data_IF_240275208531
#
_entry.id   IF_240275208531
#
_cell.length_a   1.000
_cell.length_b   1.000
_cell.length_c   1.000
_cell.angle_alpha   90.00
_cell.angle_beta   90.00
_cell.angle_gamma   90.00
#
_symmetry.space_group_name_H-M   'P 1'
#
loop_
_entity.id
_entity.type
_entity.pdbx_description
1 polymer ?
#
# COMPACT_ATOMS: atom_id res chain seq x y z
N UNK A 1 59.71 18.28 1.15
CA UNK A 1 60.96 19.09 0.84
C UNK A 1 59.71 20.50 0.67
N UNK A 2 60.41 21.25 1.66
CA UNK A 2 61.65 22.22 1.71
C UNK A 2 61.37 22.87 0.49
N UNK A 3 61.70 24.38 0.88
CA UNK A 3 61.82 25.25 1.72
C UNK A 3 62.50 26.88 1.25
N UNK A 4 61.70 27.41 2.33
CA UNK A 4 62.57 29.04 2.50
C UNK A 4 61.78 29.62 1.28
N UNK A 5 62.62 31.51 1.96
CA UNK A 5 62.64 32.05 2.58
C UNK A 5 62.20 33.99 2.27
N UNK A 6 62.52 34.32 3.63
CA UNK A 6 62.29 35.59 4.15
C UNK A 6 62.69 36.97 3.02
N UNK A 7 62.80 38.14 3.12
CA UNK A 7 63.02 39.14 4.14
C UNK A 7 63.02 40.41 3.48
N UNK A 8 62.29 41.70 4.28
CA UNK A 8 62.42 42.47 5.89
C UNK A 8 61.53 43.26 6.23
N UNK A 9 61.13 43.10 7.51
CA UNK A 9 61.71 44.17 8.94
C UNK A 9 62.36 45.70 8.29
N UNK A 10 61.61 46.62 9.15
CA UNK A 10 62.30 47.91 9.38
C UNK A 10 61.19 48.65 10.38
N UNK A 11 62.08 49.05 11.87
CA UNK A 11 61.48 50.42 12.88
C UNK A 11 62.88 51.07 13.89
N UNK A 12 62.92 52.02 13.70
CA UNK A 12 63.27 52.49 14.84
C UNK A 12 62.23 53.82 15.59
N UNK A 13 62.16 54.35 16.57
CA UNK A 13 62.62 54.43 18.18
C UNK A 13 61.94 55.20 19.19
N UNK A 14 62.00 55.40 20.40
CA UNK A 14 61.37 56.03 21.68
C UNK A 14 62.25 57.84 21.48
N UNK A 15 61.47 58.66 22.22
CA UNK A 15 62.04 59.67 22.74
C UNK A 15 61.37 61.28 22.77
N UNK A 16 61.08 61.99 23.85
CA UNK A 16 61.12 61.82 25.38
C UNK A 16 60.64 63.49 25.84
N UNK A 17 61.08 63.47 27.19
CA UNK A 17 60.43 64.06 28.64
C UNK A 17 60.23 65.34 28.26
N UNK A 18 60.18 66.65 29.07
CA UNK A 18 59.30 66.51 30.26
C UNK A 18 58.94 67.91 30.65
N UNK A 19 58.39 67.62 32.34
CA UNK A 19 58.37 69.14 32.99
C UNK A 19 57.33 70.15 32.84
N UNK A 20 56.18 71.04 33.47
CA UNK A 20 56.57 70.90 35.14
C UNK A 20 55.48 72.16 35.65
N UNK A 21 54.94 72.33 36.94
CA UNK A 21 54.51 73.51 37.44
C UNK A 21 52.65 74.09 37.52
N UNK A 22 52.30 73.96 38.70
CA UNK A 22 51.79 74.74 39.02
C UNK A 22 50.28 75.47 39.06
N UNK A 23 49.16 75.26 39.61
CA UNK A 23 48.00 75.94 39.44
C UNK A 23 47.30 77.49 40.33
N UNK A 24 46.32 77.23 39.31
CA UNK A 24 45.24 78.40 39.92
C UNK A 24 44.47 78.48 39.32
N UNK A 25 42.92 78.94 39.71
CA UNK A 25 41.74 79.08 38.79
C UNK A 25 40.37 78.61 39.43
N UNK A 26 39.55 79.24 39.23
CA UNK A 26 37.96 78.85 40.18
C UNK A 26 37.05 78.39 38.96
N UNK A 27 35.81 77.73 39.51
CA UNK A 27 34.78 76.55 38.63
C UNK A 27 34.29 77.37 37.39
N UNK A 28 34.48 76.86 36.53
CA UNK A 28 33.28 76.98 35.38
C UNK A 28 32.38 76.03 35.21
N UNK A 29 31.19 75.96 36.04
CA UNK A 29 30.17 75.16 35.99
C UNK A 29 29.38 75.77 34.93
N UNK A 30 29.43 74.51 33.81
CA UNK A 30 28.49 74.37 32.96
C UNK A 30 28.43 72.69 31.95
N UNK A 31 26.50 71.88 32.24
CA UNK A 31 25.98 70.99 31.34
C UNK A 31 27.17 70.18 30.43
N UNK A 32 26.64 68.35 30.98
CA UNK A 32 27.51 67.48 30.77
C UNK A 32 26.08 67.38 30.06
N UNK A 33 25.97 67.08 28.26
CA UNK A 33 24.78 66.83 27.79
C UNK A 33 24.75 65.17 27.28
N UNK A 34 23.78 64.63 28.48
CA UNK A 34 24.22 63.49 28.10
C UNK A 34 23.59 62.56 27.39
N UNK A 35 24.43 61.80 26.66
CA UNK A 35 23.93 61.36 25.22
C UNK A 35 23.71 59.78 25.80
N UNK A 36 23.62 59.43 26.57
CA UNK A 36 23.60 57.83 27.31
C UNK A 36 22.43 57.30 27.37
N UNK A 37 21.44 58.03 28.00
CA UNK A 37 20.01 57.90 28.55
C UNK A 37 19.09 57.24 27.37
N UNK A 38 18.84 57.71 26.27
CA UNK A 38 17.66 57.64 25.85
C UNK A 38 17.84 56.06 24.73
N UNK A 39 18.71 55.59 24.55
CA UNK A 39 18.96 54.25 24.48
C UNK A 39 18.64 52.80 25.37
N UNK A 40 18.85 52.91 26.04
CA UNK A 40 18.78 52.67 26.83
C UNK A 40 17.27 52.38 27.84
N UNK A 41 16.31 52.79 28.17
CA UNK A 41 15.52 53.11 28.19
C UNK A 41 14.21 52.66 27.00
N UNK A 42 14.65 52.91 25.82
CA UNK A 42 14.07 52.32 24.29
C UNK A 42 14.30 51.32 24.72
N UNK A 43 15.65 50.49 24.88
CA UNK A 43 16.05 48.95 25.13
C UNK A 43 15.24 48.23 25.99
N UNK A 44 15.17 48.74 27.05
CA UNK A 44 14.56 48.24 28.44
C UNK A 44 12.88 47.95 27.78
N UNK A 45 12.25 48.84 27.72
CA UNK A 45 10.83 49.07 26.61
C UNK A 45 10.77 47.88 26.08
N UNK A 46 11.65 47.81 24.86
CA UNK A 46 11.99 46.51 23.92
C UNK A 46 11.34 44.91 24.64
N UNK A 47 12.83 45.18 25.59
CA UNK A 47 12.80 44.02 25.95
C UNK A 47 11.48 43.67 27.02
N UNK A 48 10.77 44.31 27.97
CA UNK A 48 9.71 44.44 28.58
C UNK A 48 8.51 43.54 27.43
N UNK A 49 8.19 44.10 26.47
CA UNK A 49 7.05 44.17 25.17
C UNK A 49 7.79 42.09 24.48
N UNK A 50 8.59 42.71 24.07
CA UNK A 50 8.93 41.14 22.88
C UNK A 50 9.16 39.68 23.99
N UNK A 51 9.80 39.86 24.96
CA UNK A 51 10.05 38.65 26.09
C UNK A 51 8.99 38.05 25.95
N UNK A 52 7.97 38.91 27.11
CA UNK A 52 6.65 37.98 27.19
C UNK A 52 5.70 37.96 25.77
N UNK A 53 6.06 38.21 24.64
CA UNK A 53 5.24 37.86 23.50
C UNK A 53 5.91 37.10 23.13
N UNK A 54 7.21 37.10 22.94
CA UNK A 54 8.17 35.63 22.41
C UNK A 54 7.72 33.98 23.54
N UNK A 55 7.41 34.73 24.63
CA UNK A 55 7.35 33.93 25.50
C UNK A 55 5.71 32.95 25.04
N UNK A 56 5.04 34.12 25.43
CA UNK A 56 3.25 33.74 24.54
C UNK A 56 3.35 32.87 23.40
N UNK A 57 3.83 33.56 22.32
CA UNK A 57 4.13 32.50 21.02
C UNK A 57 5.01 31.50 21.05
N UNK A 58 5.90 31.32 22.17
CA UNK A 58 6.60 29.99 22.48
C UNK A 58 5.59 28.56 23.20
N UNK A 59 5.27 29.21 24.16
CA UNK A 59 4.36 28.30 25.12
C UNK A 59 2.89 27.90 23.87
N UNK A 60 2.65 28.74 23.01
CA UNK A 60 1.06 28.31 22.20
C UNK A 60 1.76 27.43 21.16
N UNK A 61 2.92 27.97 20.74
CA UNK A 61 3.98 26.97 19.60
C UNK A 61 4.29 25.92 19.96
N UNK A 62 4.65 24.94 21.39
CA UNK A 62 4.52 24.23 22.43
C UNK A 62 3.59 23.67 22.67
N UNK A 63 2.12 24.35 22.78
CA UNK A 63 0.92 23.36 23.15
C UNK A 63 0.28 23.15 22.09
N UNK A 64 0.71 23.60 20.87
CA UNK A 64 0.16 23.31 19.34
C UNK A 64 1.20 21.69 18.83
N UNK A 65 2.13 22.26 18.99
CA UNK A 65 3.26 21.08 19.21
C UNK A 65 3.00 20.04 19.54
N UNK A 66 2.51 20.02 21.01
CA UNK A 66 1.56 18.57 21.73
C UNK A 66 0.39 18.39 21.78
N UNK A 67 -0.25 19.10 20.70
CA UNK A 67 -1.41 19.08 19.94
C UNK A 67 -1.43 18.30 19.15
N UNK A 68 -0.73 18.45 18.02
CA UNK A 68 -0.27 17.55 16.80
C UNK A 68 0.31 16.46 16.81
N UNK A 69 1.44 16.55 17.84
CA UNK A 69 1.96 15.15 18.14
C UNK A 69 1.25 13.90 18.64
N UNK A 70 0.41 14.33 19.30
CA UNK A 70 -0.64 13.58 20.03
C UNK A 70 -1.67 13.02 19.64
N UNK A 71 -2.13 14.04 18.46
CA UNK A 71 -3.40 13.78 17.10
C UNK A 71 -2.94 12.43 16.00
N UNK A 72 -1.54 12.68 15.81
CA UNK A 72 -0.33 11.47 14.88
C UNK A 72 -0.28 10.45 15.57
N UNK A 73 0.36 10.59 16.89
CA UNK A 73 0.82 9.15 17.47
C UNK A 73 -0.23 7.83 17.95
N UNK A 74 -0.12 6.75 18.02
CA UNK A 74 -0.31 5.67 18.73
C UNK A 74 -0.53 6.28 19.91
N UNK A 75 -1.98 5.51 20.70
CA UNK A 75 -1.75 6.00 21.81
C UNK A 75 -1.08 5.01 22.51
N UNK A 76 -0.36 5.27 24.02
CA UNK A 76 0.37 4.73 25.01
C UNK A 76 -0.19 3.79 25.86
N UNK A 77 -1.05 2.65 25.75
CA UNK A 77 -1.51 2.31 26.36
C UNK A 77 -1.48 0.90 25.94
N UNK A 78 -0.64 -0.34 26.89
CA UNK A 78 -0.34 -1.88 26.25
C UNK A 78 -1.43 -1.85 25.43
N UNK A 79 -1.32 -2.94 24.10
CA UNK A 79 -2.05 -3.56 23.21
C UNK A 79 -3.21 -4.23 23.86
N UNK A 80 -4.58 -4.29 23.32
CA UNK A 80 -5.56 -5.21 23.47
C UNK A 80 -5.20 -6.40 22.77
N UNK A 81 -4.48 -6.98 22.06
CA UNK A 81 -4.20 -8.00 21.18
C UNK A 81 -2.49 -8.35 21.50
N UNK A 82 -2.19 -9.73 21.61
CA UNK A 82 -0.63 -10.25 22.05
C UNK A 82 -0.11 -9.77 20.31
N UNK A 83 1.83 -9.64 20.67
CA UNK A 83 2.14 -9.84 19.14
C UNK A 83 1.90 -11.18 18.45
N UNK A 84 2.06 -10.56 17.25
CA UNK A 84 1.92 -11.21 16.25
C UNK A 84 0.63 -11.92 15.97
N UNK A 85 -0.22 -11.29 16.22
CA UNK A 85 -2.04 -12.01 16.75
C UNK A 85 -2.29 -12.26 15.59
N UNK A 86 -1.82 -12.12 13.87
CA UNK A 86 -2.25 -12.38 12.77
C UNK A 86 -1.40 -13.80 12.39
N UNK A 87 -0.52 -13.62 12.75
CA UNK A 87 0.52 -15.30 12.01
C UNK A 87 -0.40 -15.92 12.17
N UNK A 88 0.30 -17.09 11.06
CA UNK A 88 -0.45 -18.94 10.63
C UNK A 88 0.20 -19.13 12.72
N UNK A 89 1.31 -18.62 12.94
CA UNK A 89 1.19 -19.54 14.36
C UNK A 89 0.48 -19.26 15.64
N UNK A 90 -0.19 -18.19 15.68
CA UNK A 90 -0.60 -17.69 16.98
C UNK A 90 -2.48 -18.01 16.42
N UNK A 91 -2.43 -17.54 14.94
CA UNK A 91 -4.18 -17.36 14.99
C UNK A 91 -4.01 -18.72 13.20
N UNK A 92 -3.46 -19.89 12.58
CA UNK A 92 -4.00 -20.33 11.86
C UNK A 92 -5.03 -20.34 11.00
N UNK A 93 -6.36 -20.73 11.52
CA UNK A 93 -7.51 -21.36 11.16
C UNK A 93 -7.86 -19.67 10.29
N UNK A 94 -7.67 -18.21 10.92
CA UNK A 94 -7.99 -16.73 10.83
C UNK A 94 -6.99 -16.21 9.55
N UNK A 95 -5.90 -17.17 9.56
CA UNK A 95 -4.73 -16.60 8.24
C UNK A 95 -5.08 -16.17 6.64
N UNK A 96 -5.97 -17.17 6.53
CA UNK A 96 -6.31 -17.02 5.19
C UNK A 96 -7.61 -16.51 5.19
N UNK A 97 -8.44 -15.93 4.34
CA UNK A 97 -9.90 -15.82 4.34
C UNK A 97 -10.45 -14.89 2.79
N UNK A 98 -11.88 -14.56 3.29
CA UNK A 98 -12.35 -13.81 2.22
C UNK A 98 -12.59 -12.30 2.62
N UNK A 99 -11.36 -11.54 3.11
CA UNK A 99 -11.32 -10.24 3.44
C UNK A 99 -10.70 -9.14 2.57
N UNK A 100 -11.75 -9.26 1.48
CA UNK A 100 -11.20 -8.33 0.47
C UNK A 100 -13.65 -8.18 0.08
N UNK A 101 -13.90 -7.39 0.94
CA UNK A 101 -15.51 -7.16 1.07
C UNK A 101 -15.96 -6.41 -0.46
N UNK A 102 -15.00 -5.61 -1.10
CA UNK A 102 -15.15 -4.65 -2.16
C UNK A 102 -15.17 -5.51 -3.23
N UNK A 103 -14.13 -6.84 -3.47
CA UNK A 103 -14.35 -7.44 -4.71
C UNK A 103 -15.62 -8.30 -4.23
N UNK A 104 -16.19 -8.63 -5.63
CA UNK A 104 -16.98 -10.26 -5.48
C UNK A 104 -16.96 -11.56 -5.04
N UNK A 105 -15.50 -11.54 -5.19
CA UNK A 105 -14.77 -12.98 -4.46
C UNK A 105 -13.74 -13.04 -4.85
N UNK A 106 -12.64 -13.36 -3.34
CA UNK A 106 -11.16 -13.18 -3.40
C UNK A 106 -10.94 -13.56 -2.32
N UNK A 107 -9.40 -13.73 -1.76
CA UNK A 107 -9.57 -13.87 -0.56
C UNK A 107 -7.86 -13.56 -0.47
N UNK A 108 -7.21 -13.44 0.48
CA UNK A 108 -5.87 -12.77 0.97
C UNK A 108 -5.69 -13.30 2.59
N UNK A 109 -4.71 -13.36 2.59
CA UNK A 109 -3.73 -13.27 4.17
C UNK A 109 -3.97 -12.26 4.98
N UNK A 110 -4.13 -12.29 6.38
CA UNK A 110 -4.29 -11.32 7.59
C UNK A 110 -3.15 -10.95 7.56
N UNK A 111 -1.99 -10.35 6.35
CA UNK A 111 -0.55 -9.93 6.29
C UNK A 111 -0.39 -8.29 6.40
N UNK A 112 0.59 -7.79 6.22
CA UNK A 112 0.93 -6.26 5.92
C UNK A 112 2.01 -6.47 4.79
N UNK A 113 2.13 -7.80 3.98
CA UNK A 113 2.68 -8.12 2.62
C UNK A 113 1.68 -9.65 2.48
N UNK A 114 0.27 -8.93 1.58
CA UNK A 114 -0.58 -9.96 1.42
C UNK A 114 0.16 -10.71 0.41
N UNK A 115 -0.46 -11.95 0.36
CA UNK A 115 -0.51 -12.61 -0.83
C UNK A 115 -2.09 -12.35 -1.22
N UNK A 116 -2.75 -12.52 -2.63
CA UNK A 116 -4.27 -11.85 -3.19
C UNK A 116 -4.14 -12.76 -4.29
N UNK A 117 -5.64 -13.74 -4.01
CA UNK A 117 -6.06 -13.85 -5.09
C UNK A 117 -8.05 -13.37 -5.12
N UNK A 118 -8.66 -13.31 -6.49
CA UNK A 118 -9.72 -12.64 -6.52
C UNK A 118 -10.33 -13.53 -7.99
N UNK A 119 -11.39 -13.34 -8.10
CA UNK A 119 -12.05 -14.03 -9.62
C UNK A 119 -12.63 -12.58 -10.34
N UNK A 120 -12.43 -12.64 -11.54
CA UNK A 120 -13.47 -11.47 -12.44
C UNK A 120 -14.30 -12.57 -13.52
N UNK A 121 -15.06 -11.95 -14.01
CA UNK A 121 -15.85 -12.60 -14.79
C UNK A 121 -16.04 -11.63 -16.19
N UNK A 122 -16.79 -12.05 -17.07
CA UNK A 122 -17.13 -11.47 -18.41
C UNK A 122 -17.91 -12.38 -19.47
N UNK A 123 -18.88 -11.87 -19.73
CA UNK A 123 -20.09 -12.25 -20.72
C UNK A 123 -19.40 -11.77 -22.20
N UNK A 124 -19.63 -12.56 -22.64
CA UNK A 124 -19.00 -12.48 -24.15
C UNK A 124 -20.08 -11.72 -24.73
N UNK A 125 -20.36 -11.08 -26.08
CA UNK A 125 -21.61 -10.26 -26.59
C UNK A 125 -20.76 -9.09 -27.16
N UNK A 126 -22.01 -8.13 -27.67
CA UNK A 126 -21.60 -6.84 -28.32
C UNK A 126 -21.08 -5.68 -27.47
N UNK A 127 -20.91 -5.56 -25.91
CA UNK A 127 -19.99 -5.23 -25.16
C UNK A 127 -20.26 -5.68 -24.00
N UNK A 128 -19.09 -6.46 -23.90
CA UNK A 128 -18.77 -7.25 -22.57
C UNK A 128 -17.69 -6.42 -21.49
N UNK A 129 -18.82 -6.73 -20.21
CA UNK A 129 -18.38 -6.33 -19.17
C UNK A 129 -17.58 -6.87 -18.49
N UNK A 130 -16.29 -6.40 -17.98
CA UNK A 130 -15.37 -7.20 -17.01
C UNK A 130 -16.18 -6.82 -15.37
N UNK A 131 -16.64 -7.73 -14.34
CA UNK A 131 -16.78 -7.59 -13.34
C UNK A 131 -16.01 -8.04 -12.37
N UNK A 132 -15.56 -7.26 -11.36
CA UNK A 132 -14.17 -7.54 -10.50
C UNK A 132 -14.75 -7.10 -8.99
N UNK A 133 -15.09 -5.26 -8.58
CA UNK A 133 -15.16 -5.30 -7.98
C UNK A 133 -16.70 -5.04 -7.70
N UNK A 134 -17.65 -4.52 -6.70
CA UNK A 134 -18.98 -4.61 -5.72
C UNK A 134 -19.73 -3.05 -6.25
N UNK A 135 -19.61 -2.66 -7.80
CA UNK A 135 -20.25 -1.36 -8.22
C UNK A 135 -21.45 -1.36 -8.16
N UNK A 136 -22.54 -0.89 -7.19
CA UNK A 136 -23.83 -0.52 -7.45
C UNK A 136 -24.34 -0.36 -8.44
N UNK A 137 -23.64 0.81 -9.45
CA UNK A 137 -24.12 0.79 -10.84
C UNK A 137 -23.64 -0.20 -12.03
N UNK A 138 -23.29 -1.38 -12.07
CA UNK A 138 -22.63 -2.28 -12.78
C UNK A 138 -24.10 -3.23 -13.25
N UNK A 139 -25.06 -3.23 -12.65
CA UNK A 139 -26.03 -4.23 -12.85
C UNK A 139 -26.30 -5.27 -12.52
N UNK A 140 -25.38 -6.14 -11.79
CA UNK A 140 -25.00 -7.09 -11.31
C UNK A 140 -25.99 -7.18 -9.41
N UNK A 141 -27.10 -7.95 -9.60
CA UNK A 141 -27.58 -7.87 -8.27
C UNK A 141 -29.31 -9.25 -8.49
N UNK A 142 -30.06 -9.67 -7.64
CA UNK A 142 -28.94 -9.71 -6.43
C UNK A 142 -28.21 -10.43 -6.35
N UNK A 143 -27.25 -10.21 -5.17
CA UNK A 143 -25.81 -11.26 -4.90
C UNK A 143 -25.98 -11.12 -3.61
N UNK A 144 -25.40 -11.99 -2.94
CA UNK A 144 -24.37 -12.01 -1.65
C UNK A 144 -24.41 -13.81 -0.74
N UNK A 145 -23.81 -13.78 0.65
CA UNK A 145 -23.36 -14.81 0.86
C UNK A 145 -25.03 -15.80 1.04
N UNK A 146 -25.76 -17.56 1.12
CA UNK A 146 -26.11 -17.90 1.37
C UNK A 146 -25.27 -19.01 2.71
N UNK A 147 -24.14 -18.93 2.56
CA UNK A 147 -23.92 -19.75 4.05
C UNK A 147 -22.35 -18.64 4.24
N UNK A 148 -21.77 -18.32 5.31
CA UNK A 148 -20.49 -18.12 5.46
C UNK A 148 -20.09 -18.12 7.15
N UNK A 149 -19.50 -19.17 7.71
CA UNK A 149 -19.14 -19.53 8.80
C UNK A 149 -18.21 -18.17 9.62
N UNK A 150 -17.34 -17.44 8.60
CA UNK A 150 -16.52 -16.80 8.77
C UNK A 150 -14.73 -17.20 9.01
N UNK A 151 -14.62 -18.69 9.02
CA UNK A 151 -13.93 -19.34 9.77
C UNK A 151 -13.49 -20.41 8.74
N UNK A 152 -13.80 -21.47 8.14
CA UNK A 152 -13.73 -22.62 7.37
C UNK A 152 -14.76 -22.98 5.80
N UNK A 153 -15.55 -22.33 5.51
CA UNK A 153 -16.20 -22.21 4.66
C UNK A 153 -17.11 -20.64 3.76
N UNK A 154 -17.68 -21.39 2.85
CA UNK A 154 -19.10 -20.40 1.95
C UNK A 154 -19.61 -20.79 0.73
N UNK A 155 -20.73 -20.23 0.60
CA UNK A 155 -21.33 -20.17 -1.08
C UNK A 155 -21.91 -18.93 -0.89
N UNK A 156 -22.17 -18.33 -2.08
CA UNK A 156 -22.29 -17.20 -2.34
C UNK A 156 -23.22 -17.03 -3.53
N UNK A 157 -24.80 -16.58 -3.61
CA UNK A 157 -24.94 -16.60 -5.41
C UNK A 157 -24.72 -15.07 -5.86
N UNK A 158 -24.41 -15.08 -7.09
CA UNK A 158 -24.27 -14.12 -7.87
C UNK A 158 -25.35 -14.12 -9.20
N UNK A 159 -26.28 -13.02 -9.01
CA UNK A 159 -27.26 -13.09 -10.48
C UNK A 159 -26.18 -11.66 -11.23
N UNK A 160 -26.11 -11.79 -12.68
CA UNK A 160 -25.91 -11.14 -13.79
C UNK A 160 -26.44 -10.77 -15.12
N UNK A 161 -27.51 -10.22 -15.14
CA UNK A 161 -28.61 -10.58 -16.19
C UNK A 161 -29.18 -12.31 -16.26
N UNK A 162 -28.75 -12.93 -17.32
CA UNK A 162 -28.93 -14.26 -17.51
C UNK A 162 -27.96 -15.37 -17.18
N UNK A 163 -27.05 -14.76 -16.41
CA UNK A 163 -26.10 -15.43 -15.90
C UNK A 163 -26.53 -15.85 -14.20
N UNK A 164 -26.64 -17.12 -13.51
CA UNK A 164 -26.25 -17.52 -12.49
C UNK A 164 -24.62 -17.66 -12.05
N UNK A 165 -24.15 -17.14 -11.19
CA UNK A 165 -23.09 -17.86 -10.45
C UNK A 165 -22.82 -18.18 -9.41
N UNK A 166 -22.48 -18.81 -8.68
CA UNK A 166 -22.64 -19.85 -7.79
C UNK A 166 -20.91 -19.80 -7.20
N UNK A 167 -20.75 -19.26 -6.04
CA UNK A 167 -18.69 -19.04 -5.62
C UNK A 167 -19.02 -19.76 -4.44
N UNK A 168 -18.11 -21.16 -4.07
CA UNK A 168 -18.44 -21.62 -2.99
C UNK A 168 -16.90 -22.08 -2.47
N UNK A 169 -16.06 -21.64 -1.18
CA UNK A 169 -15.07 -22.09 -0.54
C UNK A 169 -15.32 -22.71 0.06
N UNK A 170 -13.98 -23.74 0.69
CA UNK A 170 -13.87 -24.91 1.55
C UNK A 170 -12.21 -24.54 1.65
N UNK A 171 -11.80 -24.25 3.18
CA UNK A 171 -10.03 -24.14 4.21
C UNK A 171 -10.00 -25.52 4.61
N UNK A 172 -8.72 -26.59 5.14
CA UNK A 172 -7.92 -27.03 5.33
C UNK A 172 -7.58 -26.75 6.21
N UNK A 173 -7.05 -26.50 7.55
CA UNK A 173 -6.01 -26.61 8.39
C UNK A 173 -5.29 -27.47 8.33
N UNK A 174 -4.19 -26.84 8.30
CA UNK A 174 -3.04 -27.50 8.19
C UNK A 174 -1.53 -27.18 7.85
N UNK A 175 -0.62 -27.94 8.29
CA UNK A 175 1.20 -27.20 7.88
C UNK A 175 1.30 -25.89 9.11
N UNK A 176 2.18 -25.58 8.57
CA UNK A 176 2.68 -24.08 10.02
C UNK A 176 2.19 -22.93 9.32
N UNK A 177 1.19 -22.76 8.38
CA UNK A 177 1.75 -21.86 7.73
C UNK A 177 -0.10 -21.36 7.25
N UNK A 178 -1.22 -21.29 8.15
CA UNK A 178 -2.54 -21.43 8.05
C UNK A 178 -3.34 -22.06 6.98
N UNK A 179 -3.27 -23.27 6.68
CA UNK A 179 -3.38 -24.59 5.97
C UNK A 179 -3.77 -24.31 4.46
N UNK A 180 -4.52 -25.23 3.97
CA UNK A 180 -5.09 -25.22 2.10
C UNK A 180 -6.19 -24.52 2.35
N UNK A 181 -6.92 -23.86 0.41
CA UNK A 181 -8.33 -23.65 0.72
C UNK A 181 -8.32 -24.09 -0.67
N UNK A 182 -9.74 -24.37 -1.21
CA UNK A 182 -10.24 -24.68 -2.63
C UNK A 182 -11.20 -23.70 -2.66
N UNK A 183 -11.63 -23.54 -4.03
CA UNK A 183 -12.57 -22.62 -4.67
C UNK A 183 -13.37 -23.68 -5.41
N UNK A 184 -14.65 -23.51 -5.84
CA UNK A 184 -15.66 -23.94 -6.63
C UNK A 184 -16.02 -22.55 -7.62
N UNK A 185 -16.41 -22.35 -8.52
CA UNK A 185 -17.14 -21.44 -9.48
C UNK A 185 -18.13 -22.27 -10.14
N UNK A 186 -19.13 -21.98 -10.51
CA UNK A 186 -20.09 -22.41 -11.01
C UNK A 186 -21.23 -21.44 -12.01
N UNK A 187 -21.22 -21.85 -13.15
CA UNK A 187 -21.65 -20.49 -14.07
C UNK A 187 -22.77 -21.38 -14.65
N UNK A 188 -24.33 -21.28 -14.32
CA UNK A 188 -25.74 -21.55 -15.03
C UNK A 188 -25.96 -20.41 -16.00
N UNK A 189 -27.01 -20.72 -16.68
CA UNK A 189 -27.87 -19.99 -17.44
C UNK A 189 -29.46 -20.61 -17.07
N UNK A 190 -29.86 -18.65 -16.95
CA UNK A 190 -31.15 -18.59 -15.81
C UNK A 190 -32.26 -18.69 -17.17
N UNK A 191 -32.03 -18.84 -18.24
CA UNK A 191 -32.74 -18.63 -19.57
C UNK A 191 -33.71 -19.88 -20.03
N UNK A 192 -34.80 -19.78 -19.24
CA UNK A 192 -35.93 -21.34 -19.38
C UNK A 192 -36.00 -21.35 -20.73
N UNK A 193 -35.70 -21.38 -21.86
CA UNK A 193 -36.44 -21.20 -22.90
C UNK A 193 -35.29 -21.22 -24.64
N UNK A 194 -34.35 -20.76 -24.23
CA UNK A 194 -33.04 -20.53 -25.14
C UNK A 194 -31.98 -21.45 -25.62
N UNK A 195 -32.25 -21.55 -26.18
CA UNK A 195 -30.76 -23.24 -26.63
C UNK A 195 -29.27 -22.40 -26.60
N UNK A 196 -29.42 -20.98 -26.87
CA UNK A 196 -28.13 -20.93 -26.57
C UNK A 196 -27.36 -20.30 -25.12
N UNK A 197 -26.35 -21.52 -24.53
CA UNK A 197 -25.66 -20.62 -23.56
C UNK A 197 -24.17 -19.40 -24.06
N UNK A 198 -25.06 -18.69 -23.08
CA UNK A 198 -23.54 -17.92 -23.31
C UNK A 198 -22.38 -18.13 -22.63
N UNK A 199 -21.46 -17.52 -23.66
CA UNK A 199 -20.34 -17.79 -23.28
C UNK A 199 -19.50 -16.46 -22.65
N UNK A 200 -18.64 -17.39 -21.76
CA UNK A 200 -18.55 -16.56 -20.17
C UNK A 200 -17.11 -16.86 -19.70
N UNK A 201 -16.17 -15.68 -19.36
CA UNK A 201 -14.49 -16.00 -19.51
C UNK A 201 -14.96 -15.92 -17.89
N UNK A 202 -14.04 -16.57 -17.12
CA UNK A 202 -13.64 -16.23 -15.77
C UNK A 202 -11.97 -16.03 -15.49
N UNK A 203 -12.12 -15.32 -15.17
CA UNK A 203 -10.56 -15.04 -14.91
C UNK A 203 -10.11 -15.34 -13.01
N UNK A 204 -9.49 -16.53 -13.06
CA UNK A 204 -7.97 -16.44 -11.78
C UNK A 204 -7.35 -15.44 -11.66
N UNK A 205 -7.34 -15.09 -10.62
CA UNK A 205 -5.92 -13.99 -10.42
C UNK A 205 -5.05 -14.45 -8.83
N UNK A 206 -4.10 -13.78 -9.04
CA UNK A 206 -3.10 -14.14 -7.81
C UNK A 206 -1.88 -12.67 -8.14
N UNK A 207 -2.09 -12.08 -6.81
CA UNK A 207 -1.30 -11.05 -7.11
C UNK A 207 0.01 -11.11 -5.35
N UNK A 208 0.45 -11.21 -5.79
CA UNK A 208 2.07 -11.07 -4.88
C UNK A 208 2.18 -9.11 -4.68
N UNK A 209 2.66 -8.07 -3.39
CA UNK A 209 2.69 -7.45 -2.72
C UNK A 209 4.00 -6.60 -2.16
N UNK A 210 4.69 -7.44 -2.25
CA UNK A 210 6.12 -7.49 -2.54
C UNK A 210 7.50 -7.99 -3.42
N UNK A 211 8.34 -9.21 -2.69
CA UNK A 211 9.50 -9.15 -3.70
C UNK A 211 9.57 -10.72 -4.41
N UNK A 212 8.32 -11.03 -3.72
CA UNK A 212 7.97 -12.63 -3.80
C UNK A 212 7.23 -12.94 -5.51
N UNK A 213 8.61 -13.95 -6.01
CA UNK A 213 8.21 -13.77 -7.97
C UNK A 213 7.62 -15.59 -7.21
N UNK A 214 6.27 -15.17 -8.60
CA UNK A 214 5.59 -16.85 -8.86
C UNK A 214 6.65 -17.14 -9.96
N UNK A 215 6.47 -18.21 -9.85
CA UNK A 215 6.73 -19.59 -10.99
C UNK A 215 5.83 -20.23 -11.67
N UNK A 216 4.99 -19.60 -12.69
CA UNK A 216 4.54 -20.54 -13.77
C UNK A 216 5.19 -22.06 -14.58
N UNK A 217 4.17 -22.89 -13.93
CA UNK A 217 4.95 -24.16 -14.65
C UNK A 217 3.79 -24.92 -16.08
N UNK A 218 4.80 -25.25 -16.76
CA UNK A 218 3.75 -25.93 -18.11
C UNK A 218 3.33 -26.80 -18.33
N UNK A 219 2.36 -27.10 -18.57
CA UNK A 219 2.19 -28.49 -18.52
C UNK A 219 2.50 -28.56 -20.14
N UNK A 220 1.95 -30.07 -20.69
CA UNK A 220 1.87 -30.20 -22.63
C UNK A 220 0.82 -29.40 -23.38
N UNK A 221 1.42 -29.15 -24.31
CA UNK A 221 0.74 -28.07 -25.58
C UNK A 221 0.67 -26.72 -25.17
N UNK A 222 1.75 -26.26 -24.20
CA UNK A 222 1.62 -24.64 -23.80
C UNK A 222 0.69 -24.53 -22.81
N UNK A 223 0.08 -25.27 -22.15
CA UNK A 223 -1.08 -24.88 -21.25
C UNK A 223 -0.89 -24.79 -19.49
N UNK A 224 -1.28 -23.59 -19.11
CA UNK A 224 -0.57 -23.87 -17.58
C UNK A 224 -1.18 -24.65 -16.79
N UNK A 225 -0.22 -25.62 -16.41
CA UNK A 225 -0.27 -26.35 -15.18
C UNK A 225 -0.69 -25.89 -14.09
N UNK A 226 0.08 -25.26 -13.37
CA UNK A 226 0.12 -24.30 -12.03
C UNK A 226 1.39 -23.59 -11.44
N UNK A 227 0.90 -22.41 -11.01
CA UNK A 227 1.96 -21.50 -10.70
C UNK A 227 2.19 -21.93 -8.89
N UNK A 228 3.78 -21.71 -8.84
CA UNK A 228 4.59 -22.36 -7.53
C UNK A 228 5.00 -20.77 -7.73
N UNK A 229 5.03 -20.50 -5.90
CA UNK A 229 5.67 -19.25 -5.34
C UNK A 229 5.95 -19.65 -3.99
N UNK A 230 7.01 -18.75 -3.24
CA UNK A 230 7.34 -18.87 -1.77
C UNK A 230 7.63 -17.40 -0.82
N UNK A 231 7.01 -17.72 0.32
CA UNK A 231 6.64 -16.16 0.75
C UNK A 231 7.52 -16.27 2.52
N UNK A 232 7.75 -15.56 3.22
CA UNK A 232 8.38 -15.68 4.10
C UNK A 232 7.14 -15.82 5.18
N UNK A 233 5.75 -15.94 5.23
CA UNK A 233 5.27 -16.35 5.80
C UNK A 233 4.11 -17.24 5.18
N UNK A 234 4.18 -17.77 4.34
CA UNK A 234 3.20 -19.10 3.70
C UNK A 234 4.31 -20.28 3.49
N UNK A 235 5.70 -19.87 3.46
CA UNK A 235 6.44 -21.10 3.05
C UNK A 235 6.16 -21.11 1.12
N UNK A 236 6.64 -22.41 0.70
CA UNK A 236 6.32 -23.05 -0.35
C UNK A 236 4.65 -23.03 -0.93
N UNK A 237 4.46 -22.83 -1.42
CA UNK A 237 3.23 -22.80 -2.23
C UNK A 237 2.41 -22.72 -3.33
N UNK A 238 1.32 -23.36 -3.98
CA UNK A 238 1.11 -23.96 -5.19
C UNK A 238 -0.58 -23.42 -5.76
N UNK A 239 -0.75 -22.47 -6.31
CA UNK A 239 -1.87 -22.65 -7.08
C UNK A 239 -2.26 -23.71 -8.70
N UNK A 240 -3.55 -24.10 -8.16
CA UNK A 240 -3.56 -24.91 -9.72
C UNK A 240 -4.99 -24.68 -9.90
N UNK A 241 -5.67 -24.35 -11.16
CA UNK A 241 -6.74 -24.24 -12.14
C UNK A 241 -6.99 -25.61 -12.70
N UNK A 242 -8.12 -26.07 -11.95
CA UNK A 242 -8.46 -27.31 -12.67
C UNK A 242 -9.29 -27.22 -13.92
N UNK A 243 -9.11 -28.51 -15.05
CA UNK A 243 -9.77 -28.36 -15.88
C UNK A 243 -11.90 -28.18 -15.95
N UNK A 244 -12.65 -27.52 -16.34
CA UNK A 244 -14.45 -27.20 -15.97
C UNK A 244 -14.82 -28.64 -16.42
N UNK A 245 -15.75 -28.88 -15.35
CA UNK A 245 -16.78 -29.60 -15.79
C UNK A 245 -18.28 -29.24 -15.63
N UNK A 246 -19.30 -30.18 -15.98
CA UNK A 246 -20.73 -29.89 -15.86
C UNK A 246 -20.75 -30.14 -14.55
N UNK A 247 -21.86 -28.77 -14.52
CA UNK A 247 -22.08 -29.04 -12.50
C UNK A 247 -22.13 -30.37 -12.15
N UNK A 248 -22.34 -30.68 -11.21
CA UNK A 248 -22.40 -32.03 -10.42
C UNK A 248 -21.31 -33.34 -11.05
N UNK A 249 -20.99 -32.87 -11.81
CA UNK A 249 -20.04 -33.71 -12.67
C UNK A 249 -18.84 -34.10 -12.98
N UNK A 250 -18.14 -34.89 -12.98
CA UNK A 250 -16.71 -35.32 -12.79
C UNK A 250 -16.00 -35.60 -14.21
N UNK A 251 -16.52 -35.65 -15.10
CA UNK A 251 -15.98 -35.39 -16.71
C UNK A 251 -15.26 -33.86 -17.34
N UNK A 252 -14.28 -33.79 -17.20
CA UNK A 252 -13.67 -32.55 -18.20
C UNK A 252 -14.54 -32.09 -19.42
N UNK A 253 -14.69 -30.72 -19.95
CA UNK A 253 -15.59 -30.33 -20.89
C UNK A 253 -14.35 -29.72 -21.49
N UNK A 254 -13.79 -29.42 -22.29
CA UNK A 254 -13.37 -28.63 -23.64
C UNK A 254 -13.53 -27.42 -22.76
N UNK A 255 -12.14 -26.27 -22.95
CA UNK A 255 -12.21 -24.71 -22.85
C UNK A 255 -11.36 -24.38 -23.13
N UNK A 256 -11.35 -23.19 -23.60
CA UNK A 256 -10.19 -22.10 -23.88
C UNK A 256 -9.11 -21.71 -22.48
N UNK A 257 -8.04 -21.41 -22.85
CA UNK A 257 -7.52 -21.09 -21.65
C UNK A 257 -6.57 -19.91 -22.18
N UNK A 258 -6.86 -18.94 -21.59
CA UNK A 258 -5.50 -17.34 -21.80
C UNK A 258 -5.15 -17.01 -20.53
N UNK A 259 -3.71 -16.93 -20.22
CA UNK A 259 -3.14 -16.74 -19.44
C UNK A 259 -2.43 -14.95 -19.50
N UNK A 260 -2.05 -14.27 -18.37
CA UNK A 260 -1.69 -12.78 -18.51
C UNK A 260 -0.39 -12.58 -17.00
N UNK A 261 0.63 -12.33 -17.59
CA UNK A 261 1.93 -12.20 -16.59
C UNK A 261 2.13 -10.92 -16.50
N UNK A 262 2.89 -10.26 -15.54
CA UNK A 262 3.30 -8.80 -15.33
C UNK A 262 3.50 -8.38 -13.83
N UNK A 263 4.47 -7.21 -14.06
CA UNK A 263 4.14 -6.58 -12.69
C UNK A 263 2.85 -5.98 -11.99
N UNK A 264 2.78 -5.85 -10.58
CA UNK A 264 1.12 -5.87 -9.89
C UNK A 264 0.96 -4.10 -10.47
N UNK A 265 0.60 -3.80 -11.00
CA UNK A 265 0.01 -2.12 -10.94
C UNK A 265 -0.61 -1.52 -10.33
N UNK A 266 -0.88 -2.08 -9.04
CA UNK A 266 -1.46 -1.65 -7.71
C UNK A 266 -2.90 -2.18 -8.06
N UNK A 267 -3.77 -2.63 -6.53
CA UNK A 267 -5.00 -3.58 -6.64
C UNK A 267 -6.18 -2.67 -7.52
N UNK A 268 -6.16 -1.38 -7.45
CA UNK A 268 -7.05 -0.70 -8.13
C UNK A 268 -7.17 -0.79 -9.18
N UNK A 269 -6.33 -1.06 -9.95
CA UNK A 269 -5.73 -0.55 -11.66
C UNK A 269 -6.14 -2.49 -12.10
N UNK A 270 -6.54 -3.36 -11.59
CA UNK A 270 -6.17 -4.38 -11.72
C UNK A 270 -7.36 -4.51 -12.90
N UNK A 271 -8.90 -4.51 -13.16
CA UNK A 271 -9.87 -4.03 -13.79
C UNK A 271 -9.28 -3.79 -14.89
N UNK A 272 -8.64 -2.22 -14.67
CA UNK A 272 -8.42 -1.59 -16.09
C UNK A 272 -7.75 -1.99 -16.97
N UNK A 273 -6.15 -2.76 -16.03
CA UNK A 273 -5.42 -3.40 -17.08
C UNK A 273 -5.68 -4.70 -17.88
N UNK A 274 -6.66 -5.23 -16.97
CA UNK A 274 -7.53 -6.11 -18.25
C UNK A 274 -8.63 -5.35 -19.32
N UNK A 275 -9.31 -4.49 -18.84
CA UNK A 275 -10.40 -3.80 -19.90
C UNK A 275 -10.13 -3.27 -21.01
N UNK A 276 -8.55 -2.82 -21.03
CA UNK A 276 -8.21 -2.12 -21.95
C UNK A 276 -7.60 -3.81 -23.47
N UNK A 277 -8.48 -3.01 -24.44
CA UNK A 277 -8.35 -3.91 -25.67
C UNK A 277 -7.00 -3.83 -25.95
N UNK A 278 -6.17 -4.83 -25.71
CA UNK A 278 -4.70 -5.03 -26.55
C UNK A 278 -4.86 -5.61 -28.10
N UNK A 279 -3.83 -4.16 -28.77
CA UNK A 279 -3.61 -4.60 -30.26
C UNK A 279 -2.54 -5.91 -30.03
N UNK A 280 -2.02 -6.70 -30.91
CA UNK A 280 -1.03 -7.06 -30.73
C UNK A 280 0.37 -6.32 -30.79
N UNK A 281 1.14 -6.35 -29.36
CA UNK A 281 2.33 -5.88 -29.49
C UNK A 281 3.36 -7.03 -29.81
N UNK A 282 3.37 -6.75 -30.87
CA UNK A 282 5.01 -7.87 -31.55
C UNK A 282 6.00 -7.13 -30.98
N UNK A 283 6.89 -8.31 -30.23
CA UNK A 283 8.12 -8.36 -29.59
C UNK A 283 8.78 -8.99 -30.11
N UNK A 284 9.72 -8.68 -30.79
CA UNK A 284 11.23 -9.59 -31.01
C UNK A 284 11.47 -10.62 -29.88
N UNK A 285 11.89 -11.72 -30.56
CA UNK A 285 12.70 -12.69 -29.98
C UNK A 285 11.45 -13.00 -28.13
N UNK A 286 11.53 -14.23 -27.97
CA UNK A 286 10.62 -15.15 -27.30
C UNK A 286 9.17 -15.45 -27.52
N UNK A 287 8.80 -16.14 -28.06
CA UNK A 287 7.44 -16.79 -28.62
C UNK A 287 6.58 -17.72 -27.81
N UNK A 288 5.98 -16.80 -27.12
CA UNK A 288 4.96 -17.03 -26.57
C UNK A 288 3.32 -16.17 -27.00
N UNK A 289 2.68 -16.88 -27.76
CA UNK A 289 1.83 -16.09 -28.83
C UNK A 289 0.91 -16.37 -27.58
N UNK A 290 -0.22 -15.52 -27.20
CA UNK A 290 -1.55 -15.55 -26.51
C UNK A 290 -2.38 -15.55 -28.07
N UNK A 291 -4.06 -16.09 -27.49
CA UNK A 291 -4.48 -16.20 -28.59
C UNK A 291 -6.07 -15.95 -27.93
N UNK A 292 -6.89 -15.19 -28.41
CA UNK A 292 -8.37 -14.42 -27.92
C UNK A 292 -9.37 -15.97 -27.56
#
# INVERSE_FOLDING_TARGET
MARGERRRRGAPVDGARAAEGAARGGPARRESRGGVARGTVAAAVLVIVVLPLALTLSGSWLLAWHRARRAVTLHSAPPALPPNSSSPAMAPDLFWGTYRPHVYFGMKTRSAQPLLTGLMWAQHGTAPKLRHTCEQGDGVGPYGWEFHDGLSFGRQHILDGALRLTTEFVKRPGGQHGGDWSWRVTVESQASGTSALPLVSLFFYVVTDGKEVLVPEGGAEGQLKFISGHSSELGDFRFTLLAPTSPGGTTPKYGSYNVFWSSNPGLPLLTDMLAVPRREETKPGGSWQAAC
#
